data_IF_571685746444
#
_entry.id   IF_571685746444
#
_cell.length_a   1.000
_cell.length_b   1.000
_cell.length_c   1.000
_cell.angle_alpha   90.00
_cell.angle_beta   90.00
_cell.angle_gamma   90.00
#
_symmetry.space_group_name_H-M   'P 1'
#
loop_
_entity.id
_entity.type
_entity.pdbx_description
1 polymer ?
#
# COMPACT_ATOMS: atom_id res chain seq x y z
N UNK A 1 29.68 -83.75 -6.33
CA UNK A 1 31.04 -83.20 -6.80
C UNK A 1 30.49 -82.41 -8.10
N UNK A 2 30.78 -80.87 -7.92
CA UNK A 2 31.49 -80.35 -9.06
C UNK A 2 30.68 -80.16 -10.30
N UNK A 3 30.54 -78.71 -10.99
CA UNK A 3 31.25 -78.40 -12.34
C UNK A 3 29.72 -78.43 -13.15
N UNK A 4 29.05 -77.14 -13.31
CA UNK A 4 28.91 -76.60 -14.47
C UNK A 4 28.28 -76.94 -15.48
N UNK A 5 27.13 -76.96 -17.17
CA UNK A 5 27.19 -76.39 -17.94
C UNK A 5 25.43 -76.24 -17.59
N UNK A 6 25.04 -75.10 -18.44
CA UNK A 6 24.58 -74.39 -19.55
C UNK A 6 23.24 -74.61 -20.03
N UNK A 7 22.66 -73.71 -20.45
CA UNK A 7 21.66 -72.93 -21.23
C UNK A 7 20.14 -73.91 -21.10
N UNK A 8 19.29 -72.40 -21.10
CA UNK A 8 18.09 -72.06 -22.06
C UNK A 8 16.83 -72.73 -21.38
N UNK A 9 16.18 -71.13 -21.69
CA UNK A 9 14.52 -71.62 -22.08
C UNK A 9 13.07 -70.60 -21.48
N UNK A 10 12.94 -69.54 -22.33
CA UNK A 10 11.61 -68.87 -21.32
C UNK A 10 10.59 -70.14 -21.09
N UNK A 11 10.14 -69.12 -19.61
CA UNK A 11 8.45 -69.84 -19.33
C UNK A 11 8.09 -68.65 -18.20
N UNK A 12 7.16 -67.93 -19.25
CA UNK A 12 6.10 -66.86 -18.23
C UNK A 12 5.74 -67.10 -17.13
N UNK A 13 6.29 -66.19 -16.00
CA UNK A 13 5.52 -66.24 -14.85
C UNK A 13 4.68 -64.56 -14.68
N UNK A 14 3.49 -64.90 -14.62
CA UNK A 14 2.16 -63.93 -13.34
C UNK A 14 2.96 -62.90 -12.22
N UNK A 15 3.00 -61.89 -12.50
CA UNK A 15 3.88 -61.33 -11.72
C UNK A 15 2.29 -60.36 -10.98
N UNK A 16 1.96 -60.06 -10.02
CA UNK A 16 1.02 -59.23 -9.53
C UNK A 16 1.89 -57.71 -9.31
N UNK A 17 0.95 -56.51 -10.01
CA UNK A 17 1.40 -55.60 -9.27
C UNK A 17 1.04 -55.25 -7.92
N UNK A 18 1.65 -54.85 -7.10
CA UNK A 18 1.32 -54.58 -5.57
C UNK A 18 1.61 -52.94 -6.15
N UNK A 19 1.17 -52.13 -5.92
CA UNK A 19 0.72 -50.59 -5.80
C UNK A 19 1.15 -50.41 -4.42
N UNK A 20 2.68 -49.92 -3.95
CA UNK A 20 3.08 -48.92 -3.16
C UNK A 20 2.46 -47.39 -3.24
N UNK A 21 1.76 -46.87 -2.27
CA UNK A 21 1.45 -45.39 -2.13
C UNK A 21 2.79 -44.10 -2.36
N UNK A 22 2.52 -44.00 -3.03
CA UNK A 22 4.08 -42.59 -3.10
C UNK A 22 3.44 -41.58 -1.97
N UNK A 23 3.75 -41.63 -1.06
CA UNK A 23 4.11 -40.39 -0.06
C UNK A 23 4.54 -38.89 -0.87
N UNK A 24 3.61 -38.25 -1.20
CA UNK A 24 3.89 -36.82 -1.42
C UNK A 24 5.03 -35.97 -0.32
N UNK A 25 6.27 -35.75 -0.66
CA UNK A 25 6.81 -34.93 0.00
C UNK A 25 6.54 -33.63 0.06
N UNK A 26 5.93 -32.61 0.95
CA UNK A 26 5.58 -31.55 1.10
C UNK A 26 6.71 -30.49 1.01
N UNK A 27 6.54 -30.12 -0.29
CA UNK A 27 7.93 -28.93 -0.61
C UNK A 27 7.83 -27.91 0.22
N UNK A 28 8.48 -27.54 1.32
CA UNK A 28 8.51 -26.51 2.47
C UNK A 28 8.86 -25.46 1.20
N UNK A 29 8.15 -24.14 1.04
CA UNK A 29 8.27 -22.98 0.25
C UNK A 29 9.20 -22.38 1.09
N UNK A 30 10.54 -22.19 0.22
CA UNK A 30 11.46 -21.69 0.77
C UNK A 30 10.99 -19.94 0.46
N UNK A 31 10.47 -19.28 1.64
CA UNK A 31 10.42 -17.91 1.70
C UNK A 31 11.49 -17.23 1.59
N UNK A 32 11.65 -16.51 0.23
CA UNK A 32 12.48 -16.04 -0.05
C UNK A 32 12.57 -14.83 0.91
N UNK A 33 13.50 -14.74 1.86
CA UNK A 33 14.23 -13.89 2.64
C UNK A 33 15.48 -12.62 1.38
N UNK A 34 14.26 -11.36 1.59
CA UNK A 34 14.75 -10.31 0.68
C UNK A 34 15.46 -9.71 2.65
N UNK A 35 17.24 -10.39 2.38
CA UNK A 35 17.49 -9.26 3.24
C UNK A 35 17.57 -8.00 3.02
N UNK A 36 16.95 -7.09 3.60
CA UNK A 36 16.99 -5.36 3.01
C UNK A 36 18.27 -5.14 3.64
N UNK A 37 19.79 -5.60 2.76
CA UNK A 37 20.70 -4.98 2.68
C UNK A 37 21.58 -4.93 1.63
N UNK A 38 20.60 -4.08 0.57
CA UNK A 38 21.13 -3.28 -0.59
C UNK A 38 21.14 -1.33 0.25
N UNK A 39 22.77 -1.40 -0.09
CA UNK A 39 23.16 -0.19 0.31
C UNK A 39 22.39 0.59 -0.85
N UNK A 40 21.46 1.83 0.61
CA UNK A 40 20.99 3.30 0.20
C UNK A 40 21.82 3.59 -0.80
N UNK A 41 21.70 3.75 -1.96
CA UNK A 41 22.30 4.39 -2.75
C UNK A 41 21.86 6.01 -2.48
N UNK A 42 22.24 6.68 -2.16
CA UNK A 42 22.41 8.35 -2.10
C UNK A 42 22.72 8.89 -3.79
N UNK A 43 21.43 9.56 -4.08
CA UNK A 43 21.22 10.13 -5.64
C UNK A 43 19.95 10.49 -5.91
N UNK A 44 19.26 10.54 -7.16
CA UNK A 44 18.33 11.14 -7.32
C UNK A 44 17.75 9.73 -8.37
N UNK A 45 16.43 9.64 -8.50
CA UNK A 45 15.64 9.27 -9.38
C UNK A 45 15.50 10.22 -10.38
N UNK A 46 16.22 9.56 -11.58
CA UNK A 46 15.67 10.30 -12.70
C UNK A 46 14.19 10.04 -13.15
N UNK A 47 13.84 8.97 -13.00
CA UNK A 47 11.82 8.21 -13.45
C UNK A 47 11.46 9.29 -12.82
N UNK A 48 11.94 9.76 -11.32
CA UNK A 48 10.64 10.37 -10.51
C UNK A 48 11.01 12.22 -10.94
N UNK A 49 12.27 12.38 -11.59
CA UNK A 49 12.64 13.63 -11.65
C UNK A 49 11.78 14.17 -12.92
N UNK A 50 11.66 13.01 -13.86
CA UNK A 50 11.24 13.44 -14.98
C UNK A 50 9.73 13.44 -15.07
N UNK A 51 9.04 12.38 -14.22
CA UNK A 51 7.60 12.14 -14.06
C UNK A 51 7.10 13.89 -13.50
N UNK A 52 8.09 14.51 -12.03
CA UNK A 52 7.39 15.43 -12.15
C UNK A 52 7.29 16.84 -12.29
N UNK A 53 8.68 16.83 -13.81
CA UNK A 53 8.68 18.01 -14.18
C UNK A 53 7.48 18.27 -15.26
N UNK A 54 7.13 17.67 -15.78
CA UNK A 54 5.85 17.23 -16.39
C UNK A 54 4.56 17.39 -15.63
N UNK A 55 4.58 17.68 -14.21
CA UNK A 55 3.34 17.24 -13.66
C UNK A 55 2.75 18.60 -13.67
N UNK A 56 1.36 19.20 -13.90
CA UNK A 56 0.67 20.69 -13.36
C UNK A 56 -0.14 20.52 -12.84
N UNK A 57 -0.73 21.95 -12.14
CA UNK A 57 -1.66 21.84 -11.08
C UNK A 57 -2.98 22.23 -12.03
N UNK A 58 -4.23 21.55 -11.98
CA UNK A 58 -5.45 21.54 -12.55
C UNK A 58 -6.27 21.73 -12.05
N UNK A 59 -7.81 21.96 -12.36
CA UNK A 59 -8.80 22.38 -11.52
C UNK A 59 -8.87 22.16 -10.13
N UNK A 60 -9.25 23.09 -9.14
CA UNK A 60 -9.52 23.03 -7.92
C UNK A 60 -11.11 22.45 -7.68
N UNK A 61 -11.57 21.45 -6.34
CA UNK A 61 -12.75 21.52 -6.04
C UNK A 61 -12.77 21.81 -4.23
N UNK A 62 -13.53 22.74 -3.71
CA UNK A 62 -13.64 22.26 -2.00
C UNK A 62 -15.43 22.02 -1.94
N UNK A 63 -14.72 21.45 -0.23
CA UNK A 63 -16.15 21.10 -0.05
C UNK A 63 -15.63 20.84 1.46
N UNK A 64 -16.30 21.79 2.53
CA UNK A 64 -15.85 22.13 4.15
C UNK A 64 -14.68 22.58 4.01
N UNK A 65 -13.73 21.88 5.18
CA UNK A 65 -12.70 22.20 5.15
C UNK A 65 -11.66 21.92 4.04
N UNK A 66 -12.03 20.90 3.14
CA UNK A 66 -11.18 20.16 2.25
C UNK A 66 -10.73 21.16 0.70
N UNK A 67 -9.79 21.19 0.22
CA UNK A 67 -9.87 21.65 -1.42
C UNK A 67 -8.59 20.71 -2.14
N UNK A 68 -9.03 20.34 -2.83
CA UNK A 68 -8.53 18.81 -3.30
C UNK A 68 -8.07 20.24 -5.20
N UNK A 69 -6.94 19.89 -5.38
CA UNK A 69 -6.52 20.36 -6.65
C UNK A 69 -6.19 18.61 -7.73
N UNK A 70 -6.44 18.75 -8.70
CA UNK A 70 -6.23 17.65 -9.38
C UNK A 70 -4.65 18.08 -10.19
N UNK A 71 -4.25 17.02 -9.96
CA UNK A 71 -2.44 16.68 -10.68
C UNK A 71 -2.68 16.17 -12.54
N UNK A 72 -2.41 16.93 -13.16
CA UNK A 72 -2.43 16.15 -14.40
C UNK A 72 -0.73 16.37 -14.85
N UNK A 73 -0.81 15.33 -16.25
CA UNK A 73 0.77 15.20 -16.92
C UNK A 73 1.43 14.26 -16.15
N UNK A 74 2.58 14.25 -16.26
CA UNK A 74 3.72 13.23 -16.55
C UNK A 74 3.96 12.53 -17.60
N UNK A 75 4.85 11.70 -17.98
CA UNK A 75 5.50 11.49 -19.51
C UNK A 75 4.87 10.29 -19.82
N UNK A 76 4.80 10.12 -20.90
CA UNK A 76 3.64 8.74 -21.69
C UNK A 76 4.64 7.81 -21.35
N UNK A 77 4.15 6.79 -20.16
CA UNK A 77 5.28 5.45 -19.96
C UNK A 77 3.83 4.29 -20.61
N UNK A 78 4.95 3.04 -20.94
CA UNK A 78 4.55 1.85 -21.48
C UNK A 78 3.20 1.49 -20.40
N UNK A 79 2.78 1.04 -21.18
CA UNK A 79 1.34 -0.11 -20.30
C UNK A 79 1.67 -0.96 -19.28
N UNK A 80 1.81 -0.54 -17.78
CA UNK A 80 1.92 -1.71 -16.74
C UNK A 80 0.63 -2.18 -15.96
N UNK A 81 0.02 -2.79 -16.12
CA UNK A 81 -0.73 -3.74 -15.59
C UNK A 81 -0.80 -3.90 -14.28
N UNK A 82 -1.32 -3.13 -13.47
CA UNK A 82 -1.95 -3.03 -11.81
C UNK A 82 -3.39 -2.93 -11.56
N UNK A 83 -3.10 -4.26 -10.50
CA UNK A 83 -4.16 -4.10 -9.76
C UNK A 83 -4.52 -3.10 -8.39
N UNK A 84 -5.66 -2.92 -7.52
CA UNK A 84 -5.35 -2.49 -6.44
C UNK A 84 -5.07 -3.66 -5.46
N UNK A 85 -5.13 -3.12 -4.03
CA UNK A 85 -5.15 -4.05 -3.56
C UNK A 85 -6.15 -4.94 -2.84
N UNK A 86 -7.28 -4.25 -3.47
CA UNK A 86 -9.08 -4.69 -2.78
C UNK A 86 -9.22 -5.39 -4.21
N UNK A 87 -9.02 -4.80 -5.16
CA UNK A 87 -9.52 -5.69 -7.10
C UNK A 87 -8.54 -7.22 -6.56
N UNK A 88 -7.72 -7.01 -6.46
CA UNK A 88 -6.69 -8.47 -6.38
C UNK A 88 -7.40 -9.33 -5.05
N UNK A 89 -7.94 -8.50 -4.14
CA UNK A 89 -8.33 -9.52 -3.25
C UNK A 89 -10.03 -10.08 -3.43
N UNK A 90 -10.71 -9.34 -3.97
CA UNK A 90 -11.58 -9.41 -4.92
C UNK A 90 -11.61 -10.50 -5.94
N UNK A 91 -10.84 -11.11 -6.39
CA UNK A 91 -10.99 -12.11 -7.34
C UNK A 91 -9.99 -13.15 -6.89
N UNK A 92 -9.37 -13.14 -5.27
CA UNK A 92 -8.68 -14.02 -4.50
C UNK A 92 -7.38 -14.31 -5.29
N UNK A 93 -6.67 -13.25 -5.92
CA UNK A 93 -5.61 -12.87 -6.06
C UNK A 93 -4.28 -13.03 -5.22
N UNK A 94 -4.91 -12.28 -5.00
CA UNK A 94 -4.22 -11.60 -3.47
C UNK A 94 -4.11 -12.49 -1.59
N UNK A 95 -3.16 -13.37 -1.42
CA UNK A 95 -3.21 -14.03 -0.14
C UNK A 95 -2.56 -13.12 0.68
N UNK A 96 -2.93 -12.84 2.10
CA UNK A 96 -2.08 -12.30 3.40
C UNK A 96 -2.82 -12.83 4.41
N UNK A 97 -1.00 -13.26 5.34
CA UNK A 97 -1.41 -14.76 6.30
C UNK A 97 -0.30 -14.12 7.36
N UNK A 98 -0.59 -14.52 8.30
CA UNK A 98 0.58 -14.15 9.62
C UNK A 98 1.45 -14.94 9.40
N UNK A 99 2.89 -15.22 9.87
CA UNK A 99 3.60 -16.21 10.12
C UNK A 99 3.23 -16.85 10.90
N UNK A 100 3.79 -18.06 11.40
CA UNK A 100 3.82 -19.16 12.21
C UNK A 100 4.25 -18.83 13.67
N UNK A 101 5.53 -18.18 13.78
CA UNK A 101 6.19 -17.91 14.47
C UNK A 101 6.23 -16.52 14.81
N UNK A 102 4.62 -15.37 15.25
CA UNK A 102 4.98 -14.31 15.43
C UNK A 102 5.17 -13.65 16.52
N UNK A 103 6.84 -12.86 16.07
CA UNK A 103 7.46 -12.10 17.31
C UNK A 103 7.93 -11.01 16.62
N UNK A 104 7.01 -9.67 16.42
CA UNK A 104 7.33 -8.69 15.49
C UNK A 104 7.03 -8.49 14.13
N UNK A 105 6.49 -7.75 13.61
CA UNK A 105 6.10 -7.54 12.94
C UNK A 105 5.68 -7.50 11.26
N UNK A 106 5.51 -8.87 10.89
CA UNK A 106 5.78 -9.37 9.77
C UNK A 106 4.48 -10.01 9.28
N UNK A 107 3.66 -9.74 8.02
CA UNK A 107 2.66 -10.56 7.85
C UNK A 107 3.76 -11.35 6.44
N UNK A 108 2.93 -12.12 6.24
CA UNK A 108 3.38 -12.83 4.74
C UNK A 108 2.57 -12.82 3.24
N UNK A 109 2.75 -11.93 2.33
CA UNK A 109 1.46 -11.78 1.40
C UNK A 109 2.03 -12.23 -0.16
N UNK A 110 1.27 -12.92 -1.05
CA UNK A 110 1.34 -13.66 -2.11
C UNK A 110 0.46 -13.66 -2.63
N UNK A 111 0.95 -12.53 -3.78
CA UNK A 111 0.62 -12.66 -5.36
C UNK A 111 0.13 -13.54 -6.54
N UNK A 112 -0.96 -14.51 -6.42
CA UNK A 112 -1.28 -15.57 -7.07
C UNK A 112 -1.93 -15.17 -8.59
N UNK A 113 -2.03 -14.09 -8.87
CA UNK A 113 -2.42 -13.59 -9.97
C UNK A 113 -1.89 -13.13 -11.40
N UNK A 114 -1.67 -13.36 -12.40
CA UNK A 114 -1.34 -12.61 -13.44
C UNK A 114 -0.37 -11.31 -14.01
N UNK A 115 -1.16 -10.18 -13.00
CA UNK A 115 -1.07 -8.84 -13.03
C UNK A 115 -0.20 -8.13 -12.12
N UNK A 116 0.38 -7.34 -11.92
CA UNK A 116 0.99 -6.65 -10.72
C UNK A 116 -0.25 -5.92 -9.43
N UNK A 117 0.06 -6.11 -8.08
CA UNK A 117 -0.69 -5.78 -7.19
C UNK A 117 0.34 -4.75 -6.38
N UNK A 118 -0.32 -3.32 -5.99
CA UNK A 118 0.38 -2.64 -5.59
C UNK A 118 -0.51 -2.57 -4.19
N UNK A 119 0.20 -2.41 -3.27
CA UNK A 119 -0.09 -1.90 -2.14
C UNK A 119 0.84 -0.48 -1.66
N UNK A 120 -0.33 0.15 -0.94
CA UNK A 120 0.04 1.31 -0.58
C UNK A 120 0.10 1.53 0.86
N UNK A 121 1.17 2.11 1.26
CA UNK A 121 1.80 2.64 2.25
C UNK A 121 0.64 3.54 3.00
N UNK A 122 0.42 2.84 4.07
CA UNK A 122 -0.80 3.35 5.11
C UNK A 122 -2.53 2.27 4.72
N UNK A 123 -2.35 1.94 3.90
CA UNK A 123 -3.44 0.84 3.79
C UNK A 123 -3.16 0.04 5.06
N UNK A 124 -4.89 -0.07 5.64
CA UNK A 124 -5.30 -0.67 6.82
C UNK A 124 -5.55 -2.19 6.35
N UNK A 125 -4.83 -3.01 7.10
CA UNK A 125 -5.20 -4.83 7.09
C UNK A 125 -6.25 -5.24 7.87
N UNK A 126 -7.40 -5.81 7.61
CA UNK A 126 -8.33 -5.67 9.11
C UNK A 126 -8.40 -7.09 9.14
N UNK A 127 -8.31 -8.35 10.09
CA UNK A 127 -8.09 -9.19 10.73
C UNK A 127 -7.28 -9.93 11.08
N UNK A 128 -6.86 -11.08 11.00
CA UNK A 128 -5.78 -11.40 11.60
C UNK A 128 -5.59 -11.83 13.13
N UNK A 129 -4.55 -11.99 14.00
CA UNK A 129 -4.37 -11.70 15.29
C UNK A 129 -4.95 -9.83 15.85
N UNK A 130 -4.22 -9.62 15.37
CA UNK A 130 -4.52 -7.72 14.73
C UNK A 130 -4.66 -6.93 13.35
N UNK A 131 -5.45 -5.95 13.63
CA UNK A 131 -5.11 -5.62 11.96
C UNK A 131 -4.02 -4.27 12.31
N UNK A 132 -3.88 -4.60 10.99
CA UNK A 132 -2.01 -4.00 10.62
C UNK A 132 -2.57 -2.28 9.81
N UNK A 133 -1.70 -1.72 9.25
CA UNK A 133 -0.70 -0.90 8.58
C UNK A 133 0.26 -1.37 8.03
N UNK A 134 -0.04 -1.10 6.43
CA UNK A 134 1.17 -1.44 5.30
C UNK A 134 2.05 -0.57 5.41
N UNK A 135 3.86 -0.45 5.57
CA UNK A 135 4.53 0.43 5.89
C UNK A 135 5.21 1.38 4.73
N UNK A 136 4.56 0.44 3.65
CA UNK A 136 5.93 1.17 2.18
C UNK A 136 5.08 1.24 1.32
N UNK A 137 5.13 1.41 0.17
CA UNK A 137 4.45 1.08 -1.25
C UNK A 137 4.93 -0.24 -1.60
N UNK A 138 4.66 -1.57 -1.76
CA UNK A 138 4.90 -2.51 -2.32
C UNK A 138 3.75 -3.13 -3.84
N UNK A 139 4.95 -2.65 -5.03
CA UNK A 139 3.86 -4.11 -6.38
C UNK A 139 4.95 -5.16 -6.18
N UNK A 140 4.14 -5.83 -5.99
CA UNK A 140 4.12 -7.52 -6.20
C UNK A 140 3.70 -7.61 -7.40
N UNK A 141 5.44 -8.47 -8.28
CA UNK A 141 5.26 -9.29 -9.53
C UNK A 141 4.18 -10.26 -9.77
N UNK A 142 3.20 -10.33 -11.00
CA UNK A 142 2.76 -11.54 -11.09
C UNK A 142 3.64 -13.05 -10.46
N UNK A 143 2.86 -13.68 -10.01
CA UNK A 143 2.82 -14.92 -9.44
C UNK A 143 4.06 -14.64 -8.66
N UNK A 144 4.37 -13.81 -7.46
CA UNK A 144 5.07 -13.37 -6.82
C UNK A 144 5.81 -14.48 -5.78
N UNK A 145 4.87 -15.34 -5.65
CA UNK A 145 5.61 -16.06 -4.52
C UNK A 145 5.07 -15.69 -2.89
N UNK A 146 5.19 -16.68 -2.10
CA UNK A 146 5.36 -15.45 -0.69
C UNK A 146 6.06 -14.58 -0.21
N UNK A 147 6.34 -13.70 -0.17
CA UNK A 147 7.01 -12.14 0.60
C UNK A 147 6.85 -11.84 1.64
N UNK A 148 7.55 -11.15 2.59
CA UNK A 148 7.51 -10.71 3.89
C UNK A 148 6.75 -9.13 3.45
N UNK A 149 5.97 -8.71 4.29
CA UNK A 149 5.03 -7.77 4.49
C UNK A 149 5.40 -6.69 5.95
N UNK A 150 6.26 -5.66 5.52
CA UNK A 150 6.25 -4.96 6.83
C UNK A 150 5.29 -4.27 7.04
N UNK A 151 4.67 -4.37 8.49
CA UNK A 151 3.86 -3.98 9.12
C UNK A 151 3.88 -2.76 10.12
N UNK A 152 2.98 -1.86 10.85
CA UNK A 152 2.70 -1.87 12.46
C UNK A 152 1.45 -2.52 12.39
N UNK A 153 0.88 -2.79 14.43
CA UNK A 153 -0.42 -3.26 14.04
C UNK A 153 -0.87 -1.81 14.65
N UNK A 154 -2.67 -1.36 14.20
CA UNK A 154 -3.09 -0.39 14.35
C UNK A 154 -4.33 -0.83 15.19
N UNK A 155 -4.07 -1.82 16.61
CA UNK A 155 -5.31 -2.13 17.20
C UNK A 155 -4.24 -3.48 18.36
N UNK A 156 -3.87 -2.28 19.52
CA UNK A 156 -3.28 -2.46 20.64
C UNK A 156 -3.75 -3.88 21.40
N UNK A 157 -5.14 -3.88 21.79
CA UNK A 157 -6.22 -4.29 22.94
C UNK A 157 -6.43 -5.85 22.53
N UNK A 158 -6.16 -6.44 20.98
CA UNK A 158 -6.16 -7.53 20.45
C UNK A 158 -5.56 -8.31 20.08
N UNK A 159 -5.29 -9.54 20.99
CA UNK A 159 -3.91 -10.04 19.98
C UNK A 159 -4.51 -11.62 20.06
N UNK A 160 -6.04 -12.04 19.69
CA UNK A 160 -6.16 -12.95 20.23
C UNK A 160 -7.42 -13.14 18.82
N UNK A 161 -7.04 -13.80 17.14
CA UNK A 161 -7.88 -14.26 15.95
C UNK A 161 -7.86 -15.30 15.72
N UNK A 162 -9.45 -15.95 15.53
CA UNK A 162 -9.38 -17.19 15.33
C UNK A 162 -9.01 -17.69 13.91
N UNK A 163 -8.71 -16.56 13.22
CA UNK A 163 -8.37 -16.59 11.85
C UNK A 163 -6.80 -15.76 11.38
N UNK A 164 -6.06 -16.30 10.57
CA UNK A 164 -4.55 -16.38 9.87
C UNK A 164 -5.11 -15.22 8.94
N UNK A 165 -6.12 -15.22 8.83
CA UNK A 165 -6.85 -14.50 7.14
C UNK A 165 -7.19 -12.91 7.41
N UNK A 166 -6.65 -11.88 6.72
CA UNK A 166 -7.62 -10.67 6.68
C UNK A 166 -8.19 -10.44 5.62
N UNK A 167 -9.42 -9.49 6.54
CA UNK A 167 -10.19 -9.22 5.27
C UNK A 167 -9.82 -7.50 4.06
N UNK A 168 -11.04 -8.16 3.46
CA UNK A 168 -10.36 -6.85 2.06
C UNK A 168 -11.45 -5.60 2.39
N UNK A 169 -11.29 -4.59 3.78
CA UNK A 169 -11.95 -3.38 3.98
C UNK A 169 -11.15 -2.28 3.16
N UNK A 170 -11.54 -1.61 2.52
CA UNK A 170 -11.06 -0.73 1.84
C UNK A 170 -11.37 0.83 2.09
N UNK A 171 -9.61 0.79 3.20
CA UNK A 171 -9.35 1.40 4.43
C UNK A 171 -8.10 1.70 4.29
N UNK A 172 -7.98 3.40 4.03
CA UNK A 172 -7.10 3.64 4.35
C UNK A 172 -5.97 4.70 5.30
N UNK A 173 -5.09 5.21 6.29
CA UNK A 173 -4.93 5.71 7.09
C UNK A 173 -5.27 7.27 6.98
N UNK A 174 -5.65 7.78 7.65
CA UNK A 174 -5.44 9.14 7.64
C UNK A 174 -4.30 9.99 7.88
N UNK A 175 -3.95 11.46 7.79
CA UNK A 175 -2.82 11.94 6.76
C UNK A 175 -1.52 11.66 8.52
N UNK A 176 -2.37 11.69 9.63
CA UNK A 176 -1.14 11.56 10.73
C UNK A 176 -0.56 10.21 10.97
N UNK A 177 -1.53 9.63 10.38
CA UNK A 177 -0.99 7.96 10.49
C UNK A 177 0.28 7.78 9.44
N UNK A 178 -0.37 8.11 8.12
CA UNK A 178 0.90 7.82 7.08
C UNK A 178 1.96 8.47 7.55
N UNK A 179 1.77 9.79 7.79
CA UNK A 179 3.09 10.38 8.26
C UNK A 179 4.16 9.50 9.61
N UNK A 180 3.03 9.31 10.39
CA UNK A 180 4.04 8.54 10.97
C UNK A 180 4.72 7.28 10.80
N UNK A 181 3.96 6.68 9.41
CA UNK A 181 4.28 5.15 8.72
C UNK A 181 5.38 5.20 8.10
N UNK A 182 5.47 6.79 6.96
CA UNK A 182 6.90 7.15 6.31
C UNK A 182 7.51 7.17 7.10
N UNK A 183 7.48 7.67 8.58
CA UNK A 183 8.90 8.65 9.29
C UNK A 183 9.06 7.23 10.19
N UNK A 184 8.86 6.02 9.77
CA UNK A 184 9.46 4.71 10.29
C UNK A 184 9.16 4.92 11.98
N UNK A 185 7.87 5.59 12.31
CA UNK A 185 8.00 5.92 13.79
C UNK A 185 8.27 4.52 14.39
N UNK A 186 7.93 4.22 15.69
CA UNK A 186 8.14 3.31 16.10
C UNK A 186 6.30 3.21 16.82
N UNK A 187 6.69 1.76 17.40
CA UNK A 187 5.27 0.79 17.19
C UNK A 187 4.26 1.64 18.22
N UNK A 188 4.84 2.54 19.71
CA UNK A 188 3.83 3.10 20.18
C UNK A 188 3.58 4.67 20.19
N UNK A 189 4.17 5.12 19.14
CA UNK A 189 3.89 6.31 18.71
C UNK A 189 2.77 6.47 17.34
N UNK A 190 2.73 4.89 16.69
CA UNK A 190 1.82 4.90 16.01
C UNK A 190 0.80 4.33 16.93
N UNK A 191 0.13 3.81 18.09
CA UNK A 191 -0.68 3.99 19.02
C UNK A 191 -1.05 4.79 19.93
N UNK A 192 -0.33 5.85 19.68
CA UNK A 192 -0.51 7.23 20.23
C UNK A 192 -1.43 7.80 19.32
N UNK A 193 -0.93 7.80 18.01
CA UNK A 193 -2.12 8.88 16.77
C UNK A 193 -2.76 8.16 16.54
N UNK A 194 -3.10 6.80 16.38
CA UNK A 194 -4.46 5.91 16.68
C UNK A 194 -5.67 6.79 17.38
N UNK A 195 -5.20 6.37 18.86
CA UNK A 195 -5.35 7.12 20.31
C UNK A 195 -6.21 8.42 20.31
N UNK A 196 -5.53 9.54 19.45
CA UNK A 196 -5.63 10.52 18.70
C UNK A 196 -6.43 10.56 18.17
N UNK A 197 -6.88 10.22 16.80
CA UNK A 197 -7.74 9.86 15.75
C UNK A 197 -9.17 9.31 16.11
N UNK A 198 -9.11 8.08 17.28
CA UNK A 198 -9.95 7.73 18.26
C UNK A 198 -10.76 8.31 18.78
N UNK A 199 -9.99 9.86 19.39
CA UNK A 199 -10.90 10.31 20.77
C UNK A 199 -11.29 11.79 19.96
N UNK A 200 -10.49 11.75 18.78
CA UNK A 200 -11.08 12.91 18.07
C UNK A 200 -12.34 12.83 17.57
N UNK A 201 -12.46 11.49 16.79
CA UNK A 201 -13.53 11.23 16.20
C UNK A 201 -15.04 10.86 17.57
N UNK A 202 -14.51 10.41 18.39
CA UNK A 202 -15.01 10.21 19.61
C UNK A 202 -15.58 8.65 19.39
N UNK A 203 -14.78 7.85 18.88
CA UNK A 203 -14.95 5.88 18.54
C UNK A 203 -13.79 5.36 18.92
N UNK A 204 -14.12 5.80 20.43
CA UNK A 204 -13.07 5.07 21.45
C UNK A 204 -13.68 3.39 21.44
N UNK A 205 -12.37 2.39 21.18
CA UNK A 205 -13.20 1.27 20.90
C UNK A 205 -12.32 0.20 22.38
N UNK A 206 -12.88 -0.93 22.40
CA UNK A 206 -11.82 -1.73 23.59
C UNK A 206 -10.82 -2.48 23.28
N UNK A 207 -10.58 -2.22 22.04
CA UNK A 207 -8.78 -2.90 21.40
C UNK A 207 -8.42 -2.00 21.57
N UNK A 208 -8.34 -0.42 21.22
CA UNK A 208 -7.71 0.82 20.14
C UNK A 208 -7.86 0.16 18.97
N UNK A 209 -8.50 -0.23 18.34
CA UNK A 209 -8.28 -0.43 16.87
C UNK A 209 -8.78 0.64 16.07
N UNK A 210 -8.57 1.08 15.24
CA UNK A 210 -8.51 2.20 13.94
C UNK A 210 -9.69 1.92 12.87
N UNK A 211 -9.82 1.01 12.91
CA UNK A 211 -11.27 0.56 12.29
C UNK A 211 -12.95 1.29 12.93
N UNK A 212 -12.40 1.31 14.14
CA UNK A 212 -13.60 1.67 14.53
C UNK A 212 -13.86 3.08 14.28
N UNK A 213 -12.85 3.82 14.23
CA UNK A 213 -13.17 5.54 13.43
C UNK A 213 -14.20 5.20 11.87
N UNK A 214 -13.84 4.43 10.94
CA UNK A 214 -14.03 4.07 10.24
C UNK A 214 -15.82 3.03 10.46
N UNK A 215 -16.12 2.71 10.84
CA UNK A 215 -16.48 1.83 11.58
C UNK A 215 -18.01 2.85 12.66
N UNK A 216 -17.54 4.02 12.76
CA UNK A 216 -18.84 4.92 13.24
C UNK A 216 -19.67 5.53 12.25
N UNK A 217 -21.04 5.35 12.57
CA UNK A 217 -22.04 5.70 11.46
C UNK A 217 -21.64 7.09 11.19
N UNK A 218 -21.66 8.00 12.07
CA UNK A 218 -21.60 9.38 11.71
C UNK A 218 -20.06 10.05 11.11
N UNK A 219 -18.88 9.36 11.15
CA UNK A 219 -17.98 9.15 10.29
C UNK A 219 -18.14 8.81 8.75
N UNK A 220 -19.42 7.57 8.96
CA UNK A 220 -19.23 6.93 7.68
C UNK A 220 -20.07 7.93 6.58
N UNK A 221 -21.04 9.02 7.46
CA UNK A 221 -21.82 9.67 7.03
C UNK A 221 -20.80 10.64 6.70
N UNK A 222 -20.26 11.48 7.26
CA UNK A 222 -19.33 12.45 6.97
C UNK A 222 -18.50 12.03 5.66
N UNK A 223 -18.02 10.96 5.24
CA UNK A 223 -16.80 10.36 4.32
C UNK A 223 -17.98 10.47 3.25
N UNK A 224 -18.80 9.76 3.21
CA UNK A 224 -19.94 9.73 2.28
C UNK A 224 -20.55 11.28 1.51
N UNK A 225 -20.54 12.45 2.86
CA UNK A 225 -20.66 13.54 2.08
C UNK A 225 -19.57 14.41 1.60
N UNK A 226 -18.57 13.46 1.90
CA UNK A 226 -17.00 14.52 1.38
C UNK A 226 -17.15 13.47 -0.11
N UNK A 227 -17.31 12.46 -0.09
CA UNK A 227 -17.14 11.96 -1.65
C UNK A 227 -18.49 12.38 -2.61
N UNK A 228 -19.54 12.25 -2.17
CA UNK A 228 -20.38 12.66 -2.90
C UNK A 228 -20.90 14.28 -3.66
N UNK A 229 -19.60 15.35 -2.62
CA UNK A 229 -19.19 16.44 -3.11
C UNK A 229 -17.75 16.62 -3.92
N UNK A 230 -17.05 15.82 -3.55
CA UNK A 230 -15.98 16.14 -4.23
C UNK A 230 -15.79 14.73 -5.22
N UNK A 231 -16.42 14.94 -6.97
CA UNK A 231 -16.36 14.04 -7.44
C UNK A 231 -15.15 13.20 -7.77
N UNK A 232 -15.31 12.38 -9.04
CA UNK A 232 -14.00 11.39 -9.03
C UNK A 232 -13.17 12.37 -9.97
N UNK A 233 -11.75 11.73 -10.12
CA UNK A 233 -10.64 12.57 -10.81
C UNK A 233 -11.05 13.08 -11.83
N UNK A 234 -10.50 14.30 -12.35
CA UNK A 234 -10.86 14.93 -14.05
C UNK A 234 -10.10 14.00 -14.85
N UNK A 235 -10.57 14.05 -16.00
CA UNK A 235 -9.88 12.92 -17.09
C UNK A 235 -8.79 13.45 -17.41
N UNK A 236 -7.90 12.29 -17.44
CA UNK A 236 -6.49 11.89 -17.62
C UNK A 236 -5.66 12.60 -16.10
N UNK A 237 -6.27 13.25 -15.00
CA UNK A 237 -5.79 12.96 -13.71
C UNK A 237 -4.67 11.98 -13.47
N UNK A 238 -3.52 12.52 -13.15
CA UNK A 238 -2.47 11.54 -12.67
C UNK A 238 -2.42 11.26 -10.97
N UNK A 239 -3.03 12.24 -10.35
CA UNK A 239 -3.13 13.03 -8.66
C UNK A 239 -4.03 13.59 -8.11
N UNK A 240 -3.55 13.74 -7.13
CA UNK A 240 -4.21 14.73 -6.32
C UNK A 240 -3.47 15.56 -5.37
N UNK A 241 -3.34 16.79 -5.12
CA UNK A 241 -3.01 17.29 -3.80
C UNK A 241 -4.23 18.31 -3.17
N UNK A 242 -4.50 17.68 -2.08
CA UNK A 242 -5.24 17.78 -0.90
C UNK A 242 -5.03 18.83 0.15
N UNK A 243 -5.67 19.55 0.55
CA UNK A 243 -5.64 20.42 1.65
C UNK A 243 -6.60 20.35 2.87
N UNK A 244 -6.30 20.45 4.29
CA UNK A 244 -7.40 20.97 4.80
C UNK A 244 -7.59 22.16 5.99
N UNK A 245 -7.89 23.06 5.61
CA UNK A 245 -8.22 24.50 5.25
C UNK A 245 -6.76 24.83 4.21
N UNK A 246 -5.47 25.64 5.38
CA UNK A 246 -4.01 26.00 4.60
C UNK A 246 -3.31 25.07 4.74
N UNK A 247 -3.73 24.44 5.56
CA UNK A 247 -2.43 23.31 5.54
C UNK A 247 -2.59 21.62 4.19
N UNK A 248 -1.54 21.56 4.09
CA UNK A 248 -1.09 20.84 3.04
C UNK A 248 -1.44 19.44 3.97
N UNK A 249 -3.05 18.64 3.53
CA UNK A 249 -3.02 17.60 3.83
C UNK A 249 -2.54 15.97 3.02
N UNK A 250 -1.50 16.29 2.07
CA UNK A 250 -1.15 15.05 1.63
C UNK A 250 -1.02 15.38 -0.53
N UNK A 251 -0.27 14.85 -0.99
CA UNK A 251 0.05 14.77 -2.63
C UNK A 251 0.30 13.63 -2.92
N UNK A 252 -0.61 12.38 -3.70
CA UNK A 252 -0.64 11.48 -4.26
C UNK A 252 -0.56 11.30 -5.60
N UNK A 253 0.22 10.74 -6.21
CA UNK A 253 0.78 10.91 -8.02
C UNK A 253 0.79 9.49 -8.05
N UNK A 254 -0.06 9.07 -9.45
CA UNK A 254 0.59 7.85 -10.20
C UNK A 254 0.99 8.04 -11.65
N UNK A 255 1.58 7.27 -12.19
CA UNK A 255 1.71 7.65 -14.09
C UNK A 255 0.68 7.09 -14.76
N UNK A 256 -0.11 6.06 -13.98
CA UNK A 256 -1.45 5.44 -14.28
C UNK A 256 -2.73 6.36 -14.28
N UNK A 257 -3.46 7.65 -15.18
CA UNK A 257 -4.48 8.19 -14.47
C UNK A 257 -5.46 6.95 -14.33
N UNK A 258 -5.77 5.61 -14.97
CA UNK A 258 -6.53 4.81 -13.99
C UNK A 258 -6.57 4.32 -13.09
N UNK A 259 -5.49 3.97 -12.72
CA UNK A 259 -4.89 3.57 -11.24
C UNK A 259 -5.24 4.35 -10.33
N UNK A 260 -4.93 5.61 -10.82
CA UNK A 260 -5.21 6.75 -9.45
C UNK A 260 -6.81 6.93 -9.20
N UNK A 261 -7.02 6.91 -10.74
CA UNK A 261 -8.89 6.87 -10.28
C UNK A 261 -9.32 6.01 -9.64
N UNK A 262 -8.86 4.74 -9.62
CA UNK A 262 -9.23 3.79 -8.67
C UNK A 262 -8.63 3.71 -7.52
N UNK A 263 -7.85 4.47 -7.06
CA UNK A 263 -7.01 4.65 -5.51
C UNK A 263 -7.97 5.77 -5.07
N UNK A 264 -8.30 6.46 -5.91
CA UNK A 264 -9.22 7.90 -5.48
C UNK A 264 -9.69 7.78 -4.17
N UNK A 265 -10.67 6.86 -4.55
CA UNK A 265 -12.02 6.87 -3.12
C UNK A 265 -11.80 6.55 -1.94
N UNK A 266 -10.26 5.66 -1.97
CA UNK A 266 -9.86 5.44 -0.46
C UNK A 266 -9.05 6.18 0.39
N UNK A 267 -8.35 6.80 -0.64
CA UNK A 267 -7.42 8.30 -0.11
C UNK A 267 -8.46 9.58 0.33
N UNK A 268 -9.37 9.71 -0.42
CA UNK A 268 -10.57 10.93 -0.62
C UNK A 268 -10.69 10.41 0.62
N UNK A 269 -11.29 9.30 1.41
CA UNK A 269 -12.24 8.91 2.52
C UNK A 269 -10.81 9.15 3.64
N UNK A 270 -9.82 8.88 3.56
CA UNK A 270 -8.83 8.95 4.33
C UNK A 270 -8.69 10.64 4.79
N UNK A 271 -8.32 11.50 3.90
CA UNK A 271 -8.72 12.95 4.02
C UNK A 271 -10.16 13.46 4.98
N UNK A 272 -10.83 12.68 4.90
CA UNK A 272 -12.06 13.62 5.06
C UNK A 272 -12.49 12.92 6.03
N UNK A 273 -11.26 12.16 6.96
CA UNK A 273 -10.91 11.85 8.29
C UNK A 273 -10.51 12.65 9.01
N UNK A 274 -9.60 13.66 8.53
CA UNK A 274 -9.06 14.82 9.17
C UNK A 274 -9.06 16.16 9.07
N UNK A 275 -11.19 16.04 8.26
CA UNK A 275 -11.60 17.41 8.54
C UNK A 275 -13.11 17.03 9.27
N UNK A 276 -13.54 15.71 9.80
CA UNK A 276 -14.51 15.35 10.85
C UNK A 276 -14.34 16.22 12.17
N UNK A 277 -15.28 16.30 12.33
CA UNK A 277 -15.54 17.18 13.67
C UNK A 277 -14.03 18.98 13.70
N UNK A 278 -14.14 19.24 12.70
CA UNK A 278 -13.34 20.45 12.28
C UNK A 278 -14.17 21.75 12.33
N UNK A 279 -14.63 22.87 12.34
CA UNK A 279 -15.02 23.80 11.73
C UNK A 279 -14.69 24.21 10.44
N UNK A 280 -15.67 24.38 9.81
CA UNK A 280 -15.56 25.13 8.91
C UNK A 280 -14.61 26.19 8.60
N UNK A 281 -13.49 26.32 7.99
CA UNK A 281 -12.76 27.58 7.76
C UNK A 281 -13.22 28.33 6.93
N UNK A 282 -12.71 29.66 7.57
CA UNK A 282 -13.01 30.45 6.04
C UNK A 282 -12.41 29.89 4.75
N UNK A 283 -13.14 30.76 3.86
CA UNK A 283 -12.30 30.25 2.17
C UNK A 283 -10.95 30.38 2.08
N UNK A 284 -10.72 29.33 1.94
CA UNK A 284 -8.91 29.22 1.78
C UNK A 284 -8.81 29.92 0.48
N UNK A 285 -7.16 30.36 0.53
CA UNK A 285 -6.85 31.34 -0.62
C UNK A 285 -5.88 30.41 -1.92
N UNK A 286 -7.18 29.91 -2.20
CA UNK A 286 -7.25 28.98 -3.90
C UNK A 286 -5.93 29.60 -4.41
N UNK A 287 -5.79 30.29 -5.08
CA UNK A 287 -4.50 31.14 -5.88
C UNK A 287 -3.29 30.54 -4.98
N UNK A 288 -2.97 30.97 -3.80
CA UNK A 288 -1.79 31.14 -2.74
C UNK A 288 -1.79 29.31 -2.94
N UNK A 289 -2.42 28.80 -2.74
CA UNK A 289 -2.56 27.34 -2.22
C UNK A 289 -2.24 26.37 -3.28
N UNK A 290 -2.75 26.92 -4.40
CA UNK A 290 -2.15 26.58 -6.03
C UNK A 290 -0.83 26.81 -6.66
N UNK A 291 -0.26 28.09 -5.99
CA UNK A 291 0.96 28.52 -6.39
C UNK A 291 1.95 27.37 -5.38
N UNK A 292 1.64 27.47 -4.26
CA UNK A 292 2.27 26.46 -3.20
C UNK A 292 3.03 24.89 -3.82
N UNK A 293 1.50 24.44 -4.32
CA UNK A 293 1.78 22.70 -4.87
C UNK A 293 2.51 22.78 -6.22
N UNK A 294 2.36 23.82 -7.10
CA UNK A 294 3.66 24.25 -8.05
C UNK A 294 4.69 24.09 -7.70
N UNK A 295 4.92 25.43 -6.86
CA UNK A 295 6.60 25.65 -6.10
C UNK A 295 6.50 24.05 -5.28
N UNK A 296 6.17 23.26 -4.73
CA UNK A 296 7.05 22.23 -4.01
C UNK A 296 6.86 21.22 -5.22
N UNK A 297 5.68 20.62 -6.13
CA UNK A 297 6.15 19.67 -7.37
C UNK A 297 7.80 20.21 -7.97
N UNK A 298 7.76 21.51 -8.18
CA UNK A 298 9.29 22.07 -8.76
C UNK A 298 10.54 21.92 -7.70
N UNK A 299 10.38 21.93 -6.38
CA UNK A 299 11.12 21.80 -6.04
C UNK A 299 11.79 20.32 -5.19
N UNK A 300 10.52 19.28 -5.22
CA UNK A 300 10.29 17.46 -5.09
C UNK A 300 11.19 17.19 -6.32
N UNK A 301 10.81 17.45 -7.57
CA UNK A 301 11.84 17.45 -9.02
C UNK A 301 13.24 17.38 -8.44
N UNK A 302 13.79 18.65 -7.73
CA UNK A 302 15.29 18.70 -7.90
C UNK A 302 16.10 18.11 -6.09
N UNK A 303 15.04 17.14 -5.21
CA UNK A 303 15.96 16.95 -4.59
C UNK A 303 16.13 16.02 -4.95
N UNK A 304 17.53 15.03 -3.86
CA UNK A 304 18.44 14.30 -3.86
C UNK A 304 17.81 12.94 -2.90
N UNK A 305 17.72 11.81 -2.57
CA UNK A 305 17.61 11.20 -1.65
C UNK A 305 17.88 9.76 -1.48
N UNK A 306 17.46 8.76 -0.72
CA UNK A 306 17.76 7.54 -0.53
C UNK A 306 16.66 6.49 -1.51
N UNK A 307 17.93 5.51 -2.52
CA UNK A 307 16.74 4.74 -3.22
C UNK A 307 17.04 3.47 -2.22
N UNK A 308 16.39 2.65 -2.31
CA UNK A 308 16.30 1.04 -1.59
C UNK A 308 14.96 0.36 -2.57
N UNK A 309 15.85 -1.28 -2.50
CA UNK A 309 14.47 -2.32 -2.62
C UNK A 309 13.92 -2.34 -1.26
N UNK A 310 12.83 -3.68 -1.77
CA UNK A 310 12.06 -4.37 -0.52
C UNK A 310 11.30 -5.36 -1.24
N UNK A 311 10.48 -5.87 -0.61
CA UNK A 311 9.83 -7.00 -0.81
C UNK A 311 9.27 -7.72 -2.43
N UNK A 312 8.73 -6.21 -2.88
CA UNK A 312 8.22 -6.08 -4.77
C UNK A 312 9.45 -5.77 -5.29
N UNK A 313 8.84 -5.66 -6.72
CA UNK A 313 9.62 -5.10 -7.55
C UNK A 313 9.88 -3.55 -7.78
N UNK A 314 10.60 -3.04 -8.36
CA UNK A 314 11.10 -1.41 -8.41
C UNK A 314 12.17 -1.29 -7.74
N UNK A 315 11.89 -0.21 -7.01
CA UNK A 315 12.67 0.77 -6.20
C UNK A 315 11.86 1.93 -5.29
N UNK A 316 12.33 1.94 -3.99
CA UNK A 316 11.54 3.09 -3.38
C UNK A 316 12.75 3.69 -3.21
N UNK A 317 12.39 5.33 -3.49
CA UNK A 317 12.93 6.88 -3.63
C UNK A 317 12.11 7.43 -2.44
N UNK A 318 12.76 7.20 -1.25
CA UNK A 318 12.66 7.87 -0.16
C UNK A 318 13.13 9.25 -0.06
N UNK A 319 12.52 10.94 0.13
CA UNK A 319 13.35 11.98 0.12
C UNK A 319 12.93 13.01 1.24
N UNK A 320 12.83 14.02 0.98
CA UNK A 320 12.66 15.21 2.08
C UNK A 320 12.29 16.81 1.01
N UNK A 321 11.52 17.18 0.91
CA UNK A 321 11.20 18.68 0.46
C UNK A 321 10.22 19.51 1.39
N UNK A 322 11.36 20.28 1.66
CA UNK A 322 11.31 21.50 2.57
C UNK A 322 11.28 20.64 4.17
N UNK A 323 9.73 20.43 5.26
CA UNK A 323 9.36 20.10 6.42
C UNK A 323 8.61 18.63 5.68
N UNK A 324 8.74 18.80 4.62
CA UNK A 324 7.64 17.20 4.08
C UNK A 324 8.73 15.95 3.96
N UNK A 325 7.92 14.91 4.14
CA UNK A 325 8.71 13.86 3.81
C UNK A 325 8.20 12.93 2.09
N UNK A 326 8.73 12.72 1.39
CA UNK A 326 8.03 11.90 0.28
C UNK A 326 8.35 10.05 0.14
N UNK A 327 7.59 9.49 -0.48
CA UNK A 327 8.14 8.20 -1.06
C UNK A 327 7.87 8.03 -2.39
N UNK A 328 8.29 7.85 -3.06
CA UNK A 328 8.49 7.15 -4.72
C UNK A 328 8.24 5.85 -5.43
N UNK A 329 7.60 4.88 -5.41
CA UNK A 329 8.10 3.91 -5.78
C UNK A 329 8.13 3.70 -7.60
N UNK A 330 9.18 3.50 -7.57
CA UNK A 330 10.00 3.01 -9.27
C UNK A 330 10.21 2.25 -10.00
N UNK A 331 9.20 1.80 -10.92
CA UNK A 331 9.12 0.47 -11.45
C UNK A 331 9.61 0.60 -13.06
N UNK A 332 9.89 -0.50 -13.93
CA UNK A 332 9.92 -0.65 -15.38
C UNK A 332 9.97 1.19 -15.92
N UNK A 333 11.19 1.68 -15.47
CA UNK A 333 10.79 3.20 -15.56
C UNK A 333 10.25 4.22 -15.55
N UNK A 334 9.29 4.08 -14.52
CA UNK A 334 8.18 4.97 -14.59
C UNK A 334 7.79 4.81 -12.96
N UNK A 335 6.90 6.26 -12.60
CA UNK A 335 6.79 6.12 -11.16
C UNK A 335 5.13 5.55 -10.83
N UNK A 336 5.47 4.61 -10.27
CA UNK A 336 3.93 3.89 -10.15
C UNK A 336 3.18 4.60 -9.15
N UNK A 337 3.83 5.12 -7.87
CA UNK A 337 2.84 5.91 -6.91
C UNK A 337 3.99 6.82 -6.29
N UNK A 338 3.74 8.27 -5.71
CA UNK A 338 4.84 9.04 -5.13
C UNK A 338 3.61 9.74 -3.97
N UNK A 339 3.72 9.35 -3.04
CA UNK A 339 2.82 10.46 -1.95
C UNK A 339 4.49 11.60 -1.14
N UNK A 340 3.74 12.80 -1.00
CA UNK A 340 4.10 13.76 -0.23
C UNK A 340 3.55 14.27 1.00
N UNK A 341 3.85 14.32 2.42
CA UNK A 341 3.15 14.02 3.29
C UNK A 341 3.95 15.27 4.61
#
# INVERSE_FOLDING_TARGET
MDKREFMKVLGVGLGVAIVHPIKAAAQRGRILRSDPTDSAGAGASPEFRKFLGGVRVGDARAHGALLVFWLHGGIPAPSLPISTLEEARSRGDLVITERERAAVPDLIVDNRGKTHVLLLAGEILVGGKQNRIVTEDILLPPLSGPRSLGVYCVEQGRWSGASSSFSGQDVMAARGLREKVMEKADQRQVWAEVKKYAGRAGAASPTDNYQAIYDKPEVRAHQQEVEHSIPAPAPAAVGAAVFVGEKLSGLDLFQDPGLFAREWPKLLRAHAIDTYGLPSPGKANEPRLRSRVTDLLGRAAKVDGSLRRNAGVGQLFDFRVEALRGSALVAEGQVVHAAIL
#
